data_IF_450257372755
#
_entry.id   IF_450257372755
#
_cell.length_a   1.000
_cell.length_b   1.000
_cell.length_c   1.000
_cell.angle_alpha   90.00
_cell.angle_beta   90.00
_cell.angle_gamma   90.00
#
_symmetry.space_group_name_H-M   'P 1'
#
loop_
_entity.id
_entity.type
_entity.pdbx_description
1 polymer ?
#
# COMPACT_ATOMS: atom_id res chain seq x y z
N UNK A 1 -0.74 14.98 28.25
CA UNK A 1 -0.64 15.16 27.31
C UNK A 1 -1.33 13.33 26.63
N UNK A 2 -0.28 12.30 26.82
CA UNK A 2 -0.95 10.85 26.75
C UNK A 2 -2.85 10.89 26.71
N UNK A 3 -2.84 11.22 27.53
CA UNK A 3 -4.29 11.43 27.79
C UNK A 3 -5.15 11.65 27.02
N UNK A 4 -4.88 13.05 26.54
CA UNK A 4 -5.62 14.23 25.33
C UNK A 4 -5.63 13.57 24.54
N UNK A 5 -4.60 12.87 24.15
CA UNK A 5 -4.33 12.28 22.87
C UNK A 5 -4.91 11.30 22.38
N UNK A 6 -4.98 10.26 23.28
CA UNK A 6 -6.10 9.29 23.36
C UNK A 6 -7.70 9.87 23.32
N UNK A 7 -7.87 10.81 24.53
CA UNK A 7 -9.19 11.33 23.65
C UNK A 7 -9.48 11.82 22.34
N UNK A 8 -8.39 12.72 22.12
CA UNK A 8 -8.50 13.09 20.53
C UNK A 8 -8.45 12.21 19.41
N UNK A 9 -7.93 11.10 19.46
CA UNK A 9 -8.12 9.94 18.78
C UNK A 9 -9.34 9.33 18.79
N UNK A 10 -10.06 9.24 19.91
CA UNK A 10 -11.40 8.19 20.20
C UNK A 10 -12.44 8.99 19.64
N UNK A 11 -12.12 10.44 19.97
CA UNK A 11 -13.74 11.47 19.20
C UNK A 11 -13.72 11.57 18.19
N UNK A 12 -12.30 11.92 17.68
CA UNK A 12 -12.36 12.12 16.02
C UNK A 12 -12.37 11.02 14.93
N UNK A 13 -12.08 9.89 15.61
CA UNK A 13 -11.74 8.77 14.82
C UNK A 13 -10.77 8.74 13.86
N UNK A 14 -9.85 9.94 13.76
CA UNK A 14 -8.89 10.29 12.64
C UNK A 14 -7.79 8.82 12.51
N UNK A 15 -7.90 7.94 12.89
CA UNK A 15 -7.36 6.82 12.39
C UNK A 15 -8.08 5.89 11.63
N UNK A 16 -9.47 5.89 12.07
CA UNK A 16 -10.29 4.95 11.18
C UNK A 16 -10.35 5.40 9.43
N UNK A 17 -10.06 6.61 9.24
CA UNK A 17 -9.57 7.12 8.20
C UNK A 17 -7.67 6.94 7.69
N UNK A 18 -6.99 6.82 8.09
CA UNK A 18 -5.75 6.35 8.10
C UNK A 18 -5.76 4.97 7.28
N UNK A 19 -5.99 5.22 5.74
CA UNK A 19 -5.56 4.37 5.34
C UNK A 19 -4.07 4.33 4.57
N UNK A 20 -3.36 2.88 4.51
CA UNK A 20 -2.05 2.91 4.85
C UNK A 20 -1.43 2.65 2.85
N UNK A 21 -0.87 2.53 2.65
CA UNK A 21 -0.35 2.64 1.31
C UNK A 21 -0.62 1.28 0.39
N UNK A 22 -0.49 0.36 0.95
CA UNK A 22 -0.64 -0.97 0.90
C UNK A 22 -2.47 -1.30 0.39
N UNK A 23 -3.29 -0.73 1.46
CA UNK A 23 -4.50 -0.56 1.29
C UNK A 23 -5.32 0.31 0.09
N UNK A 24 -4.51 1.05 -0.37
CA UNK A 24 -4.71 2.24 -1.65
C UNK A 24 -4.20 1.42 -2.49
N UNK A 25 -3.55 0.70 -2.59
CA UNK A 25 -3.28 -0.15 -3.93
C UNK A 25 -3.94 -1.29 -4.36
N UNK A 26 -4.27 -1.72 -2.39
CA UNK A 26 -5.83 -2.90 -2.67
C UNK A 26 -7.11 -2.22 -3.50
N UNK A 27 -7.24 -0.92 -2.90
CA UNK A 27 -8.05 -0.24 -3.64
C UNK A 27 -8.61 0.11 -4.91
N UNK A 28 -7.05 0.68 -5.39
CA UNK A 28 -7.14 0.74 -7.11
C UNK A 28 -7.30 -0.82 -7.67
N UNK A 29 -6.73 -1.80 -7.34
CA UNK A 29 -7.03 -2.99 -7.64
C UNK A 29 -8.36 -3.49 -7.84
N UNK A 30 -8.99 -3.09 -6.52
CA UNK A 30 -10.53 -3.60 -6.59
C UNK A 30 -11.50 -2.32 -7.12
N UNK A 31 -11.02 -1.25 -7.83
CA UNK A 31 -11.51 -0.29 -8.43
C UNK A 31 -11.02 -0.95 -10.03
N UNK A 32 -10.29 -1.66 -10.62
CA UNK A 32 -9.92 -1.68 -11.82
C UNK A 32 -10.62 -3.58 -11.80
N UNK A 33 -10.78 -4.27 -11.10
CA UNK A 33 -11.31 -5.50 -11.27
C UNK A 33 -12.50 -5.79 -10.41
N UNK A 34 -13.17 -5.30 -9.62
CA UNK A 34 -14.16 -5.42 -8.87
C UNK A 34 -13.85 -6.79 -7.76
N UNK A 35 -14.18 -7.42 -7.65
CA UNK A 35 -13.66 -8.88 -6.38
C UNK A 35 -12.39 -9.10 -7.46
N UNK A 36 -11.60 -9.45 -6.11
CA UNK A 36 -10.44 -9.51 -6.00
C UNK A 36 -9.75 -11.48 -5.78
N UNK A 37 -10.80 -12.34 -5.32
CA UNK A 37 -10.70 -13.45 -4.88
C UNK A 37 -10.55 -14.65 -5.88
N UNK A 38 -10.58 -13.85 -7.01
CA UNK A 38 -10.58 -15.02 -8.32
C UNK A 38 -9.17 -14.39 -9.02
N UNK A 39 -8.96 -13.73 -8.97
CA UNK A 39 -7.47 -13.14 -9.69
C UNK A 39 -5.98 -13.58 -9.15
N UNK A 40 -5.69 -13.89 -9.98
CA UNK A 40 -3.53 -14.10 -9.97
C UNK A 40 -3.14 -12.79 -9.80
N UNK A 41 -2.84 -12.56 -7.99
CA UNK A 41 -2.28 -11.62 -7.96
C UNK A 41 -0.12 -12.18 -7.44
N UNK A 42 0.54 -11.47 -7.67
CA UNK A 42 1.96 -11.65 -7.68
C UNK A 42 2.49 -10.66 -6.94
N UNK A 43 3.25 -11.00 -6.08
CA UNK A 43 3.68 -9.91 -5.10
C UNK A 43 5.34 -9.74 -5.27
N UNK A 44 6.12 -9.02 -5.76
CA UNK A 44 7.69 -8.86 -5.26
C UNK A 44 8.28 -8.14 -4.50
N UNK A 45 8.85 -8.97 -3.54
CA UNK A 45 9.43 -8.78 -2.43
C UNK A 45 8.88 -9.54 -1.31
N UNK A 46 9.47 -9.44 -0.04
CA UNK A 46 9.11 -10.26 0.88
C UNK A 46 9.55 -9.23 2.79
N UNK A 47 9.43 -7.78 2.13
CA UNK A 47 9.70 -6.68 3.58
C UNK A 47 8.06 -6.84 4.22
N UNK A 48 7.91 -5.85 4.65
CA UNK A 48 6.65 -5.33 5.51
C UNK A 48 5.35 -4.99 4.83
N UNK A 49 5.93 -4.36 3.53
CA UNK A 49 4.87 -3.82 2.67
C UNK A 49 4.13 -5.39 2.02
N UNK A 50 5.33 -6.26 0.83
CA UNK A 50 4.34 -7.67 1.25
C UNK A 50 3.74 -8.12 2.17
N UNK A 51 4.09 -8.41 3.62
CA UNK A 51 3.99 -8.77 4.46
C UNK A 51 2.35 -8.64 4.78
N UNK A 52 2.28 -7.07 4.85
CA UNK A 52 0.98 -5.68 4.89
C UNK A 52 0.18 -6.32 3.60
N UNK A 53 0.24 -6.58 2.51
CA UNK A 53 -0.67 -6.71 1.30
C UNK A 53 -1.36 -7.80 1.24
N UNK A 54 0.00 -9.74 2.00
CA UNK A 54 -0.55 -10.54 1.99
C UNK A 54 -1.73 -10.69 2.95
N UNK A 55 -1.64 -10.30 4.29
CA UNK A 55 -2.57 -9.86 5.25
C UNK A 55 -4.23 -9.88 4.69
N UNK A 56 -4.09 -8.55 4.24
CA UNK A 56 -4.80 -7.80 3.56
C UNK A 56 -5.90 -8.69 2.75
N UNK A 57 -5.23 -9.06 1.31
CA UNK A 57 -5.51 -9.97 0.47
C UNK A 57 -6.50 -11.13 1.05
N UNK A 58 -5.73 -11.84 1.81
CA UNK A 58 -6.25 -12.55 2.50
C UNK A 58 -7.58 -12.49 3.32
N UNK A 59 -7.77 -11.68 4.22
CA UNK A 59 -9.26 -11.09 4.88
C UNK A 59 -9.97 -10.89 3.34
N UNK A 60 -9.68 -10.72 1.99
CA UNK A 60 -10.31 -10.51 1.22
C UNK A 60 -10.89 -11.63 0.73
N UNK A 61 -10.22 -12.85 0.93
CA UNK A 61 -10.60 -14.42 0.01
C UNK A 61 -9.67 -14.48 -0.98
N UNK A 62 -8.41 -13.74 -1.12
CA UNK A 62 -7.75 -14.14 -2.22
C UNK A 62 -6.73 -14.95 -1.93
N UNK A 63 -6.85 -15.83 -2.56
CA UNK A 63 -6.11 -16.93 -2.37
C UNK A 63 -4.84 -17.83 -3.12
N UNK A 64 -5.19 -17.39 -4.49
CA UNK A 64 -4.40 -17.19 -5.48
C UNK A 64 -3.24 -16.17 -5.54
N UNK A 65 -1.90 -15.85 -4.83
CA UNK A 65 -1.20 -15.14 -4.33
C UNK A 65 0.30 -16.20 -4.57
N UNK A 66 1.34 -15.26 -6.04
CA UNK A 66 2.45 -15.62 -5.82
C UNK A 66 3.16 -14.58 -5.15
N UNK A 67 4.96 -15.49 -4.67
CA UNK A 67 5.57 -14.26 -4.28
C UNK A 67 6.91 -14.76 -4.43
N UNK A 68 7.59 -13.69 -4.57
CA UNK A 68 8.82 -14.11 -5.31
C UNK A 68 9.54 -13.51 -3.65
N UNK A 69 11.12 -13.58 -3.72
CA UNK A 69 11.93 -13.23 -2.59
C UNK A 69 13.60 -13.70 -3.30
N UNK A 70 14.32 -12.79 -2.32
CA UNK A 70 15.57 -12.96 -2.43
C UNK A 70 16.06 -13.93 -1.16
N UNK A 71 15.47 -13.70 0.31
CA UNK A 71 16.12 -14.24 0.89
C UNK A 71 14.86 -15.24 1.55
N UNK A 72 15.32 -16.27 2.68
CA UNK A 72 14.55 -17.34 3.25
C UNK A 72 13.93 -16.64 4.24
N UNK A 73 12.91 -15.71 4.21
CA UNK A 73 11.60 -14.66 5.05
C UNK A 73 10.55 -15.55 5.21
N UNK A 74 9.85 -16.24 5.75
CA UNK A 74 8.80 -16.64 5.87
C UNK A 74 7.54 -15.27 5.94
N UNK A 75 6.98 -14.82 4.85
CA UNK A 75 5.75 -14.01 5.00
C UNK A 75 4.76 -14.56 5.71
N UNK A 76 3.97 -15.47 4.95
CA UNK A 76 2.92 -16.60 5.85
C UNK A 76 2.76 -17.85 5.15
N UNK A 77 2.37 -18.81 5.81
CA UNK A 77 2.43 -20.59 5.32
C UNK A 77 1.59 -20.85 4.30
N UNK A 78 0.75 -19.60 3.91
CA UNK A 78 -0.73 -20.05 2.82
C UNK A 78 -0.51 -18.84 1.73
N UNK A 79 0.77 -18.85 0.84
CA UNK A 79 1.18 -17.90 -0.48
C UNK A 79 2.02 -19.29 -0.92
N UNK A 80 2.27 -19.11 -2.47
CA UNK A 80 3.23 -19.82 -2.95
C UNK A 80 4.57 -18.87 -3.12
N UNK A 81 5.44 -19.91 -2.60
CA UNK A 81 7.16 -18.70 -2.91
C UNK A 81 7.87 -19.49 -4.48
N UNK A 82 8.01 -18.70 -4.91
CA UNK A 82 8.90 -18.78 -6.30
C UNK A 82 10.37 -18.61 -6.25
N UNK A 83 11.35 -18.64 -7.03
CA UNK A 83 12.79 -17.90 -7.39
C UNK A 83 12.16 -16.71 -7.89
N UNK A 84 13.44 -16.04 -8.04
CA UNK A 84 13.35 -14.71 -8.65
C UNK A 84 13.74 -14.70 -10.02
N UNK A 85 14.59 -16.26 -10.55
CA UNK A 85 14.53 -16.27 -11.68
C UNK A 85 12.97 -16.66 -12.48
N UNK A 86 11.99 -16.91 -12.01
CA UNK A 86 10.47 -17.00 -12.41
C UNK A 86 9.96 -15.38 -12.86
N UNK A 87 10.50 -14.62 -12.07
CA UNK A 87 10.08 -13.11 -12.38
C UNK A 87 8.95 -13.13 -13.31
N UNK A 88 9.71 -13.11 -14.54
CA UNK A 88 8.63 -12.92 -15.68
C UNK A 88 7.83 -13.83 -16.10
N UNK A 89 7.70 -15.04 -15.86
CA UNK A 89 6.56 -16.11 -16.31
C UNK A 89 5.38 -15.89 -15.13
N UNK A 90 5.41 -15.75 -13.60
CA UNK A 90 4.71 -15.13 -12.44
C UNK A 90 4.17 -13.66 -13.58
N UNK A 91 5.10 -12.55 -13.91
CA UNK A 91 4.40 -11.07 -14.37
C UNK A 91 3.35 -11.59 -15.37
N UNK A 92 3.75 -12.33 -16.33
CA UNK A 92 3.01 -12.60 -17.52
C UNK A 92 1.23 -13.24 -17.07
N UNK A 93 1.33 -14.40 -16.21
CA UNK A 93 0.33 -14.98 -15.33
C UNK A 93 -0.71 -14.14 -14.90
N UNK A 94 -0.15 -12.97 -14.03
CA UNK A 94 -0.67 -12.37 -13.12
C UNK A 94 -1.61 -11.25 -13.76
N UNK A 95 -2.77 -11.27 -12.46
CA UNK A 95 -3.81 -9.96 -13.40
C UNK A 95 -3.65 -8.65 -12.51
N UNK A 96 -2.78 -9.09 -11.34
CA UNK A 96 -2.28 -7.79 -10.21
C UNK A 96 -0.37 -8.14 -9.89
N UNK A 97 -0.03 -7.37 -10.13
CA UNK A 97 1.22 -7.34 -9.75
C UNK A 97 1.69 -6.08 -8.65
N UNK A 98 1.93 -6.26 -7.25
CA UNK A 98 2.43 -5.25 -6.20
C UNK A 98 3.97 -5.66 -6.01
N UNK A 99 4.98 -4.92 -6.20
CA UNK A 99 5.85 -4.48 -6.34
C UNK A 99 6.38 -3.63 -5.03
N UNK A 100 7.53 -4.57 -4.28
CA UNK A 100 8.05 -3.79 -2.66
C UNK A 100 9.36 -4.01 -2.62
N UNK A 101 10.38 -3.92 -3.74
CA UNK A 101 11.68 -4.47 -3.01
C UNK A 101 12.52 -3.11 -2.44
N UNK A 102 13.56 -3.61 -1.92
CA UNK A 102 14.14 -2.14 -1.90
C UNK A 102 15.78 -2.47 -2.77
N UNK A 103 15.53 -2.97 -3.90
CA UNK A 103 16.79 -2.52 -4.79
C UNK A 103 16.56 -1.58 -5.31
N UNK A 104 18.43 -1.26 -5.62
CA UNK A 104 18.82 -0.27 -6.08
C UNK A 104 18.57 0.23 -7.97
N UNK A 105 18.04 -0.94 -8.52
CA UNK A 105 17.87 -0.83 -10.12
C UNK A 105 16.37 -1.25 -10.15
N UNK A 106 16.13 -1.39 -11.40
CA UNK A 106 14.64 -2.16 -12.04
C UNK A 106 14.70 -3.60 -11.93
N UNK A 107 13.53 -3.88 -10.99
CA UNK A 107 13.16 -5.40 -11.23
C UNK A 107 12.71 -6.33 -12.85
N UNK A 108 11.73 -4.97 -13.40
CA UNK A 108 11.33 -5.40 -14.91
C UNK A 108 11.24 -4.35 -15.61
N UNK A 109 12.58 -4.61 -16.79
CA UNK A 109 12.95 -3.75 -17.76
C UNK A 109 12.15 -4.05 -18.68
N UNK A 110 11.67 -2.92 -19.77
CA UNK A 110 10.71 -3.78 -21.27
C UNK A 110 11.92 -4.18 -21.98
N UNK A 111 13.08 -3.76 -21.76
CA UNK A 111 13.62 -4.79 -23.06
C UNK A 111 14.15 -6.17 -22.86
N UNK A 112 13.47 -6.58 -21.69
CA UNK A 112 14.12 -8.30 -20.90
C UNK A 112 12.61 -8.72 -21.05
N UNK A 113 11.74 -8.39 -21.86
CA UNK A 113 10.29 -8.01 -21.59
C UNK A 113 9.59 -9.00 -22.80
N UNK A 114 8.87 -10.17 -23.11
CA UNK A 114 8.04 -10.09 -24.46
C UNK A 114 7.10 -9.15 -24.64
N UNK A 115 6.87 -8.49 -25.57
CA UNK A 115 5.69 -7.24 -25.39
C UNK A 115 4.61 -7.82 -25.98
N UNK A 116 4.42 -8.78 -26.84
CA UNK A 116 3.64 -9.63 -26.79
C UNK A 116 2.69 -10.44 -25.96
N UNK A 117 3.56 -11.37 -24.77
CA UNK A 117 3.14 -11.37 -23.79
C UNK A 117 2.62 -10.36 -22.78
N UNK A 118 3.25 -9.24 -22.75
CA UNK A 118 2.36 -8.28 -22.01
C UNK A 118 1.27 -7.79 -22.63
N UNK A 119 0.99 -7.25 -23.88
CA UNK A 119 -0.05 -6.70 -24.57
C UNK A 119 -1.92 -8.34 -24.50
N UNK A 120 -1.21 -9.15 -24.50
CA UNK A 120 -2.23 -10.45 -24.36
C UNK A 120 -3.09 -10.29 -23.43
N UNK A 121 -3.16 -9.70 -21.73
CA UNK A 121 -3.69 -9.62 -20.83
C UNK A 121 -4.01 -8.58 -20.10
N UNK A 122 -4.53 -7.82 -19.87
CA UNK A 122 -4.93 -6.57 -18.96
C UNK A 122 -4.18 -6.91 -17.53
N UNK A 123 -3.76 -5.95 -17.00
CA UNK A 123 -2.99 -5.90 -15.56
C UNK A 123 -2.76 -4.63 -15.36
N UNK A 124 -2.77 -4.44 -13.40
CA UNK A 124 -2.30 -3.61 -13.07
C UNK A 124 -1.19 -4.26 -12.36
N UNK A 125 -0.47 -2.83 -12.58
CA UNK A 125 0.95 -2.74 -11.67
C UNK A 125 0.76 -1.77 -11.02
N UNK A 126 1.58 -1.74 -9.65
CA UNK A 126 1.49 -1.10 -8.45
C UNK A 126 2.88 -1.09 -7.71
N UNK A 127 3.79 -0.60 -7.90
CA UNK A 127 5.40 0.26 -7.77
C UNK A 127 5.09 1.07 -6.37
N UNK A 128 5.69 0.01 -5.01
CA UNK A 128 5.63 0.91 -3.72
C UNK A 128 6.91 1.35 -3.74
N UNK A 129 8.18 0.86 -4.98
CA UNK A 129 9.46 0.65 -4.34
C UNK A 129 9.76 2.27 -4.40
N UNK A 130 10.96 2.61 -4.13
CA UNK A 130 11.74 3.75 -4.26
C UNK A 130 13.30 3.31 -3.76
N UNK A 131 14.34 2.99 -4.77
CA UNK A 131 13.31 3.56 -6.23
C UNK A 131 12.68 2.43 -6.82
N UNK A 132 12.15 2.67 -8.04
CA UNK A 132 11.29 1.83 -8.39
C UNK A 132 11.43 0.35 -8.80
N UNK A 133 11.00 -0.44 -9.11
CA UNK A 133 11.28 -1.75 -9.53
C UNK A 133 10.57 -2.17 -10.63
N UNK A 134 9.52 -1.18 -11.33
CA UNK A 134 9.08 -1.42 -12.34
C UNK A 134 9.34 -0.23 -13.17
N UNK A 135 9.95 -0.46 -14.69
CA UNK A 135 10.15 0.60 -15.79
C UNK A 135 8.68 1.23 -16.46
N UNK A 136 8.79 2.56 -16.61
CA UNK A 136 7.52 3.22 -16.54
C UNK A 136 7.16 3.01 -17.86
N UNK A 137 7.64 2.49 -18.85
CA UNK A 137 7.53 2.37 -20.34
C UNK A 137 6.28 1.08 -20.22
N UNK A 138 6.29 -0.22 -19.48
CA UNK A 138 5.83 -1.62 -19.25
C UNK A 138 4.83 -0.61 -18.68
N UNK A 139 4.31 0.55 -18.50
CA UNK A 139 3.13 0.85 -17.89
C UNK A 139 1.83 1.94 -19.23
N UNK A 140 2.98 1.61 -20.42
CA UNK A 140 2.45 2.51 -21.79
C UNK A 140 1.71 1.20 -22.36
N UNK A 141 2.33 0.09 -22.43
CA UNK A 141 1.63 -0.92 -23.23
C UNK A 141 0.41 -0.94 -23.09
N UNK A 142 0.00 -1.82 -24.54
CA UNK A 142 -1.20 -2.27 -24.08
C UNK A 142 -1.65 -2.96 -23.02
N UNK A 143 -3.30 -2.79 -22.76
CA UNK A 143 -3.60 -3.67 -21.45
C UNK A 143 -2.75 -3.43 -20.00
N UNK A 144 -2.08 -2.77 -20.20
CA UNK A 144 -1.49 -2.37 -18.41
C UNK A 144 -1.52 -1.31 -18.27
N UNK A 145 -1.62 -0.73 -16.81
CA UNK A 145 -2.21 0.30 -16.29
C UNK A 145 -0.79 -0.11 -14.71
N UNK A 146 0.14 0.80 -15.01
CA UNK A 146 1.30 1.04 -13.75
C UNK A 146 0.80 2.26 -12.91
N UNK A 147 0.53 2.24 -11.32
CA UNK A 147 0.32 2.61 -10.42
C UNK A 147 1.82 3.21 -9.75
N UNK A 148 2.38 4.00 -9.78
CA UNK A 148 3.58 4.15 -8.59
C UNK A 148 3.59 4.87 -7.29
N UNK A 149 4.26 4.52 -6.42
CA UNK A 149 3.92 5.20 -5.17
C UNK A 149 3.32 6.86 -5.09
N UNK A 150 3.79 7.45 -5.80
CA UNK A 150 3.88 9.29 -6.09
C UNK A 150 2.43 9.17 -5.94
N UNK A 151 1.76 8.30 -6.95
CA UNK A 151 0.87 8.46 -7.93
C UNK A 151 -0.45 7.78 -6.76
N UNK A 152 0.09 6.99 -5.89
CA UNK A 152 -0.86 6.56 -4.37
C UNK A 152 -0.82 7.55 -3.74
N UNK A 153 0.41 8.29 -3.27
CA UNK A 153 0.09 9.76 -2.12
C UNK A 153 -0.79 10.15 -2.81
N UNK A 154 -0.86 10.83 -4.25
CA UNK A 154 -1.62 11.78 -4.63
C UNK A 154 -3.15 11.26 -4.63
N UNK A 155 -3.43 9.92 -4.80
CA UNK A 155 -5.08 9.52 -4.20
C UNK A 155 -4.76 9.75 -2.85
N UNK A 156 -4.36 9.30 -1.87
CA UNK A 156 -4.02 9.96 -0.62
C UNK A 156 -4.44 11.26 -0.42
N UNK A 157 -4.04 12.22 -0.80
CA UNK A 157 -4.53 13.64 -0.10
C UNK A 157 -6.05 13.96 -0.36
N UNK A 158 -6.77 13.34 -1.41
CA UNK A 158 -8.24 13.38 -1.13
C UNK A 158 -8.83 12.99 0.25
N UNK A 159 -8.11 11.96 0.78
CA UNK A 159 -8.41 11.56 2.27
C UNK A 159 -7.79 12.25 3.84
N UNK A 160 -6.43 12.90 2.63
CA UNK A 160 -5.78 13.60 3.46
C UNK A 160 -6.56 14.83 3.77
N UNK A 161 -7.06 15.98 2.67
CA UNK A 161 -8.11 16.90 2.88
C UNK A 161 -9.61 16.51 4.21
N UNK A 162 -9.79 15.09 3.88
CA UNK A 162 -11.25 15.12 5.29
C UNK A 162 -10.62 14.77 6.65
N UNK A 163 -9.11 14.52 6.83
CA UNK A 163 -8.10 14.52 8.04
C UNK A 163 -7.93 15.75 8.29
N UNK A 164 -7.75 16.54 7.59
CA UNK A 164 -7.41 18.18 8.21
C UNK A 164 -8.98 18.86 8.60
N UNK A 165 -9.66 18.90 8.16
CA UNK A 165 -11.07 19.41 8.18
C UNK A 165 -11.42 18.07 9.85
N UNK A 166 -11.34 16.86 9.99
CA UNK A 166 -11.59 16.45 11.30
C UNK A 166 -10.82 16.93 12.08
N UNK A 167 -8.80 17.58 12.07
CA UNK A 167 -8.59 17.55 12.97
C UNK A 167 -9.01 19.36 13.19
N UNK A 168 -9.62 20.25 12.80
CA UNK A 168 -10.09 21.58 12.89
C UNK A 168 -11.06 20.99 13.45
N UNK A 169 -12.22 20.42 13.38
CA UNK A 169 -13.27 20.16 13.85
C UNK A 169 -13.22 19.99 15.46
N UNK A 170 -12.17 19.36 15.65
CA UNK A 170 -11.70 18.56 17.18
C UNK A 170 -10.81 19.06 17.84
N UNK A 171 -10.21 20.25 17.11
CA UNK A 171 -8.95 21.09 17.76
C UNK A 171 -9.07 21.92 19.43
N UNK A 172 -10.20 21.89 19.40
CA UNK A 172 -11.12 22.27 20.79
C UNK A 172 -10.86 21.37 21.54
N UNK A 173 -10.18 20.08 21.44
CA UNK A 173 -10.07 19.28 22.48
C UNK A 173 -8.53 19.37 22.76
N UNK A 174 -7.98 20.08 22.02
CA UNK A 174 -6.56 20.16 22.54
C UNK A 174 -6.13 21.37 23.33
N UNK A 175 -6.94 22.49 22.90
CA UNK A 175 -6.76 23.83 23.32
C UNK A 175 -7.82 23.52 24.63
N UNK A 176 -8.93 23.00 25.35
CA UNK A 176 -9.23 22.65 26.57
C UNK A 176 -7.85 22.12 27.13
N UNK A 177 -7.61 21.15 26.58
CA UNK A 177 -6.06 20.65 27.86
C UNK A 177 -4.87 21.01 28.00
N UNK A 178 -4.78 22.04 26.89
CA UNK A 178 -4.01 23.52 27.48
C UNK A 178 -4.67 24.37 28.74
N UNK A 179 -5.70 24.84 27.98
CA UNK A 179 -6.43 25.54 29.68
C UNK A 179 -5.82 25.04 31.00
N UNK A 180 -6.34 23.28 30.76
CA UNK A 180 -6.13 22.78 32.36
C UNK A 180 -5.02 22.71 32.59
N UNK A 181 -4.14 22.32 31.35
CA UNK A 181 -2.39 22.22 32.22
C UNK A 181 -2.16 23.53 32.38
N UNK A 182 -2.24 25.26 32.08
CA UNK A 182 -2.28 26.18 32.49
C UNK A 182 -2.65 26.55 33.70
N UNK A 183 -3.93 26.41 34.14
CA UNK A 183 -4.72 26.43 35.41
C UNK A 183 -3.97 25.56 36.57
N UNK A 184 -3.54 24.08 36.13
CA UNK A 184 -3.05 23.61 37.14
C UNK A 184 -1.32 24.14 37.47
N UNK A 185 -0.71 24.82 36.49
CA UNK A 185 0.71 25.39 36.58
C UNK A 185 0.58 26.97 37.63
N UNK A 186 -0.43 27.04 37.45
CA UNK A 186 -0.96 28.56 37.94
C UNK A 186 -1.29 28.55 39.73
N UNK A 187 -1.68 27.45 39.86
CA UNK A 187 -2.51 26.69 41.13
C UNK A 187 -1.10 26.42 41.88
N UNK A 188 -0.07 25.53 41.33
CA UNK A 188 1.13 25.30 41.98
C UNK A 188 2.41 26.84 42.24
N UNK A 189 2.12 27.50 41.62
CA UNK A 189 2.52 28.86 42.18
C UNK A 189 2.37 29.57 42.84
N UNK A 190 1.26 29.20 44.03
CA UNK A 190 0.87 29.66 44.88
C UNK A 190 1.21 29.04 46.20
#
# INVERSE_FOLDING_TARGET
>A
AIALGKKFRTMSKINENSISVEALGIKEAEKEFGDLSDKKIFIVGAGEIASSLVKILKKKNCNNIDVIKRRKSMIEETVNYFSFDDKYNLFYDADIVFSSTSAPHLIFELNEMNTKKIADKKRLLIDFAVPRDIENLIGQQENQKLINLEELNNLAIDSYGKRCQICEEYNWIIDFGIEKILEWFNRRKL
#
